data_IF_415871413950
#
_entry.id   IF_415871413950
#
_cell.length_a   1.000
_cell.length_b   1.000
_cell.length_c   1.000
_cell.angle_alpha   90.00
_cell.angle_beta   90.00
_cell.angle_gamma   90.00
#
_symmetry.space_group_name_H-M   'P 1'
#
loop_
_entity.id
_entity.type
_entity.pdbx_description
1 polymer ?
#
# COMPACT_ATOMS: atom_id res chain seq x y z
N UNK A 1 22.63 -36.12 -5.51
CA UNK A 1 21.06 -36.38 -5.90
C UNK A 1 20.58 -35.44 -4.79
N UNK A 2 19.91 -34.31 -4.91
CA UNK A 2 18.83 -33.45 -5.48
C UNK A 2 17.77 -33.51 -5.10
N UNK A 3 17.76 -32.69 -4.29
CA UNK A 3 15.91 -31.98 -3.70
C UNK A 3 14.94 -32.41 -3.64
N UNK A 4 14.33 -32.05 -2.98
CA UNK A 4 12.85 -31.50 -3.26
C UNK A 4 12.16 -31.03 -2.26
N UNK A 5 12.31 -29.58 -1.45
CA UNK A 5 11.40 -29.04 -0.93
C UNK A 5 10.51 -28.71 -1.25
N UNK A 6 8.83 -28.93 -1.11
CA UNK A 6 7.57 -28.43 -1.41
C UNK A 6 7.60 -27.31 -1.14
N UNK A 7 6.38 -26.54 -2.30
CA UNK A 7 5.88 -25.30 -2.01
C UNK A 7 4.55 -25.52 -1.77
N UNK A 8 4.39 -25.63 -0.72
CA UNK A 8 2.68 -25.52 -0.91
C UNK A 8 2.03 -24.07 -0.16
N UNK A 9 1.02 -23.92 -1.30
CA UNK A 9 -0.25 -23.25 -1.14
C UNK A 9 -0.78 -21.52 -0.59
N UNK A 10 -0.40 -20.76 -2.04
CA UNK A 10 -0.64 -19.42 -1.69
C UNK A 10 -2.92 -20.03 -2.18
N UNK A 11 -3.47 -19.31 -1.37
CA UNK A 11 -5.27 -19.37 -1.18
C UNK A 11 -5.65 -18.53 -2.61
N UNK A 12 -6.39 -19.01 -3.37
CA UNK A 12 -7.06 -17.85 -4.93
C UNK A 12 -8.06 -17.23 -3.94
N UNK A 13 -7.63 -15.86 -4.13
CA UNK A 13 -8.71 -15.21 -3.91
C UNK A 13 -9.25 -14.35 -4.97
N UNK A 14 -9.94 -14.29 -5.33
CA UNK A 14 -11.05 -13.38 -6.59
C UNK A 14 -10.82 -11.87 -6.62
N UNK A 15 -9.94 -11.38 -7.34
CA UNK A 15 -10.34 -10.00 -7.70
C UNK A 15 -10.75 -9.25 -8.30
N UNK A 16 -11.97 -9.57 -8.94
CA UNK A 16 -12.58 -8.96 -10.10
C UNK A 16 -12.56 -7.19 -9.25
N UNK A 17 -12.68 -6.61 -9.97
CA UNK A 17 -12.54 -4.86 -9.40
C UNK A 17 -14.43 -4.47 -9.11
N UNK A 18 -14.69 -4.75 -7.89
CA UNK A 18 -16.00 -4.93 -7.08
C UNK A 18 -15.74 -4.63 -5.50
N UNK A 19 -14.80 -4.08 -5.15
CA UNK A 19 -15.00 -3.96 -3.61
C UNK A 19 -16.06 -3.05 -3.23
N UNK A 20 -16.39 -2.00 -3.87
CA UNK A 20 -17.70 -1.07 -3.58
C UNK A 20 -18.93 -2.25 -3.45
N UNK A 21 -19.00 -3.24 -4.05
CA UNK A 21 -19.75 -4.35 -4.30
C UNK A 21 -20.09 -5.14 -2.92
N UNK A 22 -18.73 -5.96 -2.41
CA UNK A 22 -18.92 -6.68 -1.55
C UNK A 22 -19.37 -6.04 -0.23
N UNK A 23 -19.84 -5.20 0.29
CA UNK A 23 -20.37 -4.60 1.44
C UNK A 23 -22.12 -4.11 1.40
N UNK A 24 -22.13 -4.65 -0.06
CA UNK A 24 -23.80 -4.08 -0.63
C UNK A 24 -24.61 -5.48 -0.27
N UNK A 25 -23.76 -6.96 -0.17
CA UNK A 25 -24.63 -7.99 -0.29
C UNK A 25 -24.94 -8.38 1.03
N UNK A 26 -24.37 -7.47 2.20
CA UNK A 26 -24.79 -8.14 3.27
C UNK A 26 -25.79 -7.88 4.41
N UNK A 27 -26.47 -6.59 3.96
CA UNK A 27 -27.75 -6.01 5.05
C UNK A 27 -28.74 -5.92 4.00
N UNK A 28 -29.90 -6.76 4.28
CA UNK A 28 -31.26 -6.71 4.33
C UNK A 28 -32.16 -5.62 5.00
N UNK A 29 -31.00 -4.76 5.47
CA UNK A 29 -31.59 -3.61 6.52
C UNK A 29 -31.20 -2.32 5.69
N UNK A 30 -32.27 -1.29 6.10
CA UNK A 30 -32.02 -0.14 5.74
C UNK A 30 -30.84 0.76 6.45
N UNK A 31 -29.85 0.53 6.75
CA UNK A 31 -28.66 1.56 7.59
C UNK A 31 -29.01 3.28 7.22
N UNK A 32 -28.97 4.10 8.19
CA UNK A 32 -28.95 5.30 7.62
C UNK A 32 -27.41 5.69 7.44
N UNK A 33 -26.43 4.94 7.07
CA UNK A 33 -25.01 5.61 7.45
C UNK A 33 -24.21 4.52 6.51
N UNK A 34 -24.39 4.99 5.30
CA UNK A 34 -23.46 4.71 4.04
C UNK A 34 -21.88 4.72 4.51
N UNK A 35 -20.88 4.24 4.48
CA UNK A 35 -19.50 5.05 5.22
C UNK A 35 -19.32 6.08 4.36
N UNK A 36 -19.06 7.28 4.69
CA UNK A 36 -18.79 8.22 3.65
C UNK A 36 -17.33 8.56 3.45
N UNK A 37 -16.16 8.23 4.48
CA UNK A 37 -15.08 7.78 4.07
C UNK A 37 -14.49 6.75 4.55
N UNK A 38 -13.09 6.52 3.46
CA UNK A 38 -12.69 5.07 3.83
C UNK A 38 -12.47 4.70 5.12
N UNK A 39 -12.19 5.18 6.39
CA UNK A 39 -11.53 5.03 7.42
C UNK A 39 -12.87 4.68 8.55
N UNK A 40 -14.29 5.14 7.90
CA UNK A 40 -15.76 4.79 8.82
C UNK A 40 -15.54 3.43 8.83
N UNK A 41 -15.28 2.55 8.04
CA UNK A 41 -15.30 1.37 8.77
C UNK A 41 -14.82 0.25 9.93
N UNK A 42 -13.41 1.66 10.09
CA UNK A 42 -12.51 1.26 11.34
C UNK A 42 -13.55 1.49 12.88
N UNK A 43 -14.47 2.41 12.34
CA UNK A 43 -15.05 2.99 13.92
C UNK A 43 -16.25 1.34 14.49
N UNK A 44 -16.61 0.65 12.86
CA UNK A 44 -17.64 -0.40 13.71
C UNK A 44 -16.94 -1.74 13.57
N UNK A 45 -15.60 -1.77 13.11
CA UNK A 45 -14.21 -2.97 13.23
C UNK A 45 -14.30 -3.32 14.74
N UNK A 46 -14.13 -4.33 15.02
CA UNK A 46 -13.75 -4.93 16.57
C UNK A 46 -12.77 -4.56 16.53
N UNK A 47 -12.33 -4.28 18.23
CA UNK A 47 -10.81 -3.80 18.44
C UNK A 47 -10.17 -5.14 18.35
N UNK A 48 -10.12 -6.41 18.50
CA UNK A 48 -9.23 -7.63 18.05
C UNK A 48 -9.07 -7.66 16.76
N UNK A 49 -10.02 -7.23 15.86
CA UNK A 49 -9.35 -6.86 14.14
C UNK A 49 -8.67 -5.97 14.00
N UNK A 50 -8.76 -4.83 14.59
CA UNK A 50 -8.02 -3.84 14.98
C UNK A 50 -6.34 -3.42 14.87
N UNK A 51 -6.48 -4.85 16.66
CA UNK A 51 -5.38 -4.90 16.58
C UNK A 51 -4.66 -5.96 15.42
N UNK A 52 -5.29 -6.68 15.11
CA UNK A 52 -4.64 -7.46 13.95
C UNK A 52 -4.28 -7.19 13.15
N UNK A 53 -4.89 -6.10 12.38
CA UNK A 53 -4.83 -5.26 11.21
C UNK A 53 -3.78 -4.26 11.42
N UNK A 54 -3.26 -3.96 12.68
CA UNK A 54 -1.90 -2.88 13.13
C UNK A 54 -0.67 -4.10 12.78
N UNK A 55 -0.66 -5.52 12.71
CA UNK A 55 0.29 -6.54 12.79
C UNK A 55 0.40 -6.69 11.61
N UNK A 56 -0.27 -7.31 10.88
CA UNK A 56 0.26 -7.42 9.83
C UNK A 56 1.26 -6.70 8.55
N UNK A 57 1.47 -7.78 7.70
CA UNK A 57 2.71 -7.14 7.19
C UNK A 57 2.03 -6.82 5.86
N UNK A 58 2.74 -5.63 5.48
CA UNK A 58 2.37 -5.26 4.05
C UNK A 58 1.34 -6.17 3.09
N UNK A 59 2.58 -7.21 2.95
CA UNK A 59 1.66 -8.47 1.95
C UNK A 59 0.11 -8.97 2.35
N UNK A 60 0.18 -9.21 3.92
CA UNK A 60 -1.24 -9.40 4.28
C UNK A 60 -1.93 -8.29 3.95
N UNK A 61 -1.80 -7.46 4.30
CA UNK A 61 -2.34 -6.07 4.34
C UNK A 61 -2.80 -5.98 2.93
N UNK A 62 -2.08 -6.40 1.72
CA UNK A 62 -2.29 -6.09 0.21
C UNK A 62 -3.14 -6.97 -0.56
N UNK A 63 -2.92 -8.07 0.52
CA UNK A 63 -3.83 -9.14 0.02
C UNK A 63 -5.46 -9.44 0.48
N UNK A 64 -5.87 -8.36 2.14
CA UNK A 64 -7.16 -8.66 2.63
C UNK A 64 -7.55 -6.98 1.73
N UNK A 65 -8.84 -7.70 1.50
CA UNK A 65 -9.50 -6.55 0.82
C UNK A 65 -9.73 -5.31 1.73
N UNK A 66 -10.18 -5.46 2.73
CA UNK A 66 -10.38 -4.19 3.95
C UNK A 66 -9.29 -3.47 4.17
N UNK A 67 -7.85 -4.22 4.34
CA UNK A 67 -6.85 -3.40 4.72
C UNK A 67 -6.18 -3.30 3.66
N UNK A 68 -6.39 -3.36 2.75
CA UNK A 68 -5.93 -3.17 1.16
C UNK A 68 -6.44 -1.70 0.69
N UNK A 69 -7.85 -1.36 0.78
CA UNK A 69 -8.90 -0.48 0.74
C UNK A 69 -8.18 0.81 1.32
N UNK A 70 -8.08 0.34 2.97
CA UNK A 70 -7.83 1.33 4.12
C UNK A 70 -6.38 2.06 3.90
N UNK A 71 -5.47 1.27 3.45
CA UNK A 71 -4.06 1.36 3.14
C UNK A 71 -4.10 2.37 1.78
N UNK A 72 -5.12 2.20 0.83
CA UNK A 72 -4.75 2.60 -0.33
C UNK A 72 -5.23 3.96 -0.20
N UNK A 73 -6.15 4.40 0.81
CA UNK A 73 -6.94 5.59 1.12
C UNK A 73 -6.12 6.17 2.09
N UNK A 74 -5.45 5.60 2.81
CA UNK A 74 -4.41 6.38 3.83
C UNK A 74 -3.47 7.29 3.17
N UNK A 75 -2.96 6.31 2.22
CA UNK A 75 -1.83 6.83 1.11
C UNK A 75 -2.26 8.15 -0.04
N UNK A 76 -3.82 7.96 -0.49
CA UNK A 76 -4.08 9.04 -1.11
C UNK A 76 -4.18 10.54 -0.13
N UNK A 77 -4.93 10.27 0.98
CA UNK A 77 -4.86 11.19 2.01
C UNK A 77 -3.36 11.90 2.81
N UNK A 78 -2.58 10.90 2.33
CA UNK A 78 -1.06 11.07 2.60
C UNK A 78 -0.69 11.95 1.74
N UNK A 79 -0.72 12.14 0.69
CA UNK A 79 -0.38 13.16 -0.37
C UNK A 79 -0.08 14.79 -0.08
N UNK A 80 0.77 15.09 -0.56
CA UNK A 80 1.41 16.59 -0.83
C UNK A 80 0.25 17.39 -1.08
N UNK A 81 0.52 18.79 -0.33
CA UNK A 81 -0.96 19.87 -0.94
C UNK A 81 -0.85 19.96 -2.45
N UNK A 82 -0.06 19.30 -3.36
CA UNK A 82 -0.28 19.41 -5.08
C UNK A 82 -0.52 17.94 -5.03
N UNK A 83 -0.78 16.90 -3.99
CA UNK A 83 -1.69 15.54 -4.97
C UNK A 83 -0.81 14.60 -5.82
N UNK A 84 0.51 14.77 -5.64
CA UNK A 84 1.74 14.08 -6.06
C UNK A 84 1.52 12.86 -5.12
N UNK A 85 1.45 11.54 -5.97
CA UNK A 85 1.90 9.90 -5.33
C UNK A 85 3.40 10.12 -4.83
N UNK A 86 3.15 9.74 -3.47
CA UNK A 86 4.51 9.47 -3.13
C UNK A 86 4.98 8.43 -3.19
N UNK A 87 6.67 8.21 -3.16
CA UNK A 87 6.75 6.59 -3.79
C UNK A 87 6.79 5.30 -3.59
N UNK A 88 6.22 5.21 -1.78
CA UNK A 88 5.40 4.55 -1.76
C UNK A 88 4.19 3.92 -2.33
N UNK A 89 3.41 4.88 -2.70
CA UNK A 89 2.50 4.95 -3.26
C UNK A 89 2.36 4.55 -5.20
N UNK A 90 3.77 4.91 -5.22
CA UNK A 90 3.46 4.45 -7.02
C UNK A 90 4.25 3.05 -6.77
N UNK A 91 5.22 2.31 -5.74
CA UNK A 91 5.58 1.42 -5.26
C UNK A 91 4.16 0.02 -5.16
N UNK A 92 3.17 0.73 -4.24
CA UNK A 92 2.08 -0.11 -3.99
C UNK A 92 1.22 0.00 -5.49
N UNK A 93 1.11 0.76 -6.20
CA UNK A 93 0.36 0.58 -7.90
C UNK A 93 1.10 -0.41 -8.56
N UNK A 94 2.33 -0.56 -8.45
CA UNK A 94 3.04 -1.51 -9.10
C UNK A 94 3.40 -2.64 -9.36
N UNK A 95 3.09 -2.69 -7.20
CA UNK A 95 2.77 -4.01 -6.83
C UNK A 95 1.13 -4.78 -7.10
N UNK A 96 -0.06 -3.65 -6.64
CA UNK A 96 -1.12 -4.26 -7.56
C UNK A 96 -0.95 -5.09 -8.97
N UNK A 97 -0.43 -3.94 -10.02
CA UNK A 97 -0.59 -4.20 -11.04
C UNK A 97 0.43 -5.72 -11.18
N UNK A 98 1.58 -5.90 -10.87
CA UNK A 98 2.20 -7.41 -11.04
C UNK A 98 1.23 -8.35 -10.75
N UNK A 99 0.61 -8.14 -9.19
CA UNK A 99 -0.66 -9.47 -8.69
C UNK A 99 -1.35 -9.38 -9.68
N UNK A 100 -2.05 -8.45 -10.24
CA UNK A 100 -3.13 -8.92 -11.42
C UNK A 100 -2.75 -9.24 -12.66
N UNK A 101 -1.26 -8.96 -12.90
CA UNK A 101 -0.70 -9.83 -14.06
C UNK A 101 -0.35 -11.51 -13.41
N UNK A 102 -0.11 -11.66 -12.32
CA UNK A 102 0.29 -13.13 -11.69
C UNK A 102 -1.48 -13.92 -11.69
N UNK A 103 -2.38 -13.05 -11.07
CA UNK A 103 -3.27 -13.53 -10.59
C UNK A 103 -4.44 -14.20 -12.60
N UNK A 104 -3.82 -13.30 -13.45
CA UNK A 104 -4.52 -13.43 -14.93
C UNK A 104 -3.94 -14.60 -15.49
N UNK A 105 -4.33 -15.90 -15.10
CA UNK A 105 -3.78 -17.44 -16.00
C UNK A 105 -3.74 -16.97 -17.68
N UNK A 106 -5.00 -16.19 -17.84
CA UNK A 106 -5.13 -16.07 -19.22
C UNK A 106 -4.00 -15.30 -20.38
N UNK A 107 -3.64 -14.37 -19.75
CA UNK A 107 -2.48 -13.97 -21.16
C UNK A 107 -0.86 -14.23 -20.31
N UNK A 108 0.18 -14.65 -21.13
CA UNK A 108 1.04 -14.59 -21.46
C UNK A 108 1.81 -13.32 -21.33
N UNK A 109 2.62 -13.40 -19.81
CA UNK A 109 3.39 -12.30 -18.99
C UNK A 109 4.40 -12.19 -20.68
N UNK A 110 4.93 -10.94 -21.53
CA UNK A 110 6.24 -10.80 -22.17
C UNK A 110 6.37 -9.17 -21.74
N UNK A 111 6.96 -9.01 -23.06
CA UNK A 111 7.31 -7.37 -22.95
C UNK A 111 6.28 -6.47 -22.89
N UNK A 112 5.16 -6.92 -23.12
CA UNK A 112 4.14 -5.43 -23.08
C UNK A 112 3.88 -5.05 -21.39
N UNK A 113 4.13 -6.41 -20.10
CA UNK A 113 3.74 -5.94 -19.32
C UNK A 113 4.45 -5.17 -18.46
N UNK A 114 5.54 -5.68 -18.46
CA UNK A 114 7.24 -4.76 -18.57
C UNK A 114 6.93 -3.60 -18.64
N UNK A 115 6.96 -3.13 -20.15
CA UNK A 115 6.74 -1.66 -20.49
C UNK A 115 5.76 -1.23 -19.67
N UNK A 116 4.28 -1.61 -19.12
CA UNK A 116 3.22 -1.10 -18.71
C UNK A 116 4.18 -0.59 -17.37
N UNK A 117 4.49 -1.53 -16.65
CA UNK A 117 5.55 -1.13 -15.53
C UNK A 117 6.30 -0.44 -15.33
N UNK A 118 7.09 0.02 -16.70
CA UNK A 118 7.93 0.90 -16.24
C UNK A 118 6.97 2.27 -16.70
N UNK A 119 5.85 2.26 -16.90
CA UNK A 119 5.29 3.72 -17.06
C UNK A 119 4.69 3.95 -16.01
N UNK A 120 4.63 2.75 -14.82
CA UNK A 120 3.89 3.00 -13.54
C UNK A 120 5.09 3.82 -12.44
N UNK A 121 5.93 3.52 -13.21
CA UNK A 121 7.39 4.00 -12.42
C UNK A 121 8.46 3.06 -12.02
N UNK A 122 8.55 2.33 -12.36
CA UNK A 122 9.29 0.89 -12.12
C UNK A 122 10.85 1.34 -13.14
N UNK A 123 11.72 0.92 -11.67
CA UNK A 123 13.25 1.83 -12.10
C UNK A 123 14.12 0.92 -13.47
N UNK A 124 14.07 2.17 -14.29
CA UNK A 124 14.80 1.37 -15.28
C UNK A 124 15.66 0.06 -15.75
N UNK A 125 16.64 0.66 -14.31
CA UNK A 125 17.98 -0.42 -13.62
C UNK A 125 17.23 -1.73 -13.34
N UNK A 126 16.64 -1.63 -12.40
CA UNK A 126 15.51 -3.10 -12.05
C UNK A 126 14.84 -3.92 -13.42
N UNK A 127 14.25 -2.82 -14.54
CA UNK A 127 13.41 -3.57 -15.48
C UNK A 127 14.55 -4.36 -16.22
N UNK A 128 15.36 -3.58 -16.65
CA UNK A 128 16.80 -3.92 -17.58
C UNK A 128 17.44 -4.90 -17.00
N UNK A 129 17.78 -5.08 -15.55
CA UNK A 129 18.61 -6.13 -15.03
C UNK A 129 17.96 -8.00 -15.39
N UNK A 130 16.30 -7.76 -15.07
CA UNK A 130 15.30 -8.62 -15.49
C UNK A 130 15.09 -8.86 -16.47
N UNK A 131 14.97 -7.92 -17.46
CA UNK A 131 15.10 -8.30 -18.98
C UNK A 131 16.26 -8.76 -19.65
N UNK A 132 17.52 -8.67 -19.07
CA UNK A 132 18.61 -9.16 -19.01
C UNK A 132 18.39 -10.95 -18.58
N UNK A 133 18.19 -10.88 -17.58
CA UNK A 133 18.26 -12.12 -16.88
C UNK A 133 17.35 -13.51 -17.89
N UNK A 134 15.91 -12.65 -18.21
CA UNK A 134 14.92 -13.89 -18.72
C UNK A 134 15.57 -13.35 -20.43
N UNK A 135 16.31 -12.81 -21.15
CA UNK A 135 16.77 -12.97 -22.50
C UNK A 135 18.10 -14.21 -22.40
N UNK A 136 18.72 -14.11 -21.63
CA UNK A 136 20.08 -15.15 -21.22
C UNK A 136 19.07 -16.44 -20.74
N UNK A 137 18.13 -16.56 -20.53
CA UNK A 137 17.67 -17.70 -20.32
C UNK A 137 17.40 -18.23 -18.48
N UNK A 138 17.96 -17.12 -17.55
CA UNK A 138 18.37 -17.67 -16.43
C UNK A 138 16.95 -17.46 -15.45
N UNK A 139 15.95 -17.15 -16.49
CA UNK A 139 14.75 -16.57 -15.51
C UNK A 139 13.23 -16.63 -16.56
N UNK A 140 12.47 -16.91 -16.14
CA UNK A 140 11.14 -16.99 -16.91
C UNK A 140 10.22 -15.29 -16.57
N UNK A 141 9.35 -14.96 -17.19
CA UNK A 141 8.78 -14.13 -17.66
C UNK A 141 8.01 -13.90 -16.12
N UNK A 142 7.68 -14.81 -16.00
CA UNK A 142 6.71 -14.60 -14.35
C UNK A 142 7.40 -14.39 -13.03
N UNK A 143 8.65 -15.27 -13.06
CA UNK A 143 9.87 -14.91 -12.05
C UNK A 143 9.98 -13.82 -11.94
N UNK A 144 10.32 -12.63 -13.33
CA UNK A 144 10.48 -11.19 -12.97
C UNK A 144 9.42 -10.36 -12.50
N UNK A 145 7.75 -11.20 -12.95
CA UNK A 145 7.35 -10.37 -11.90
C UNK A 145 6.88 -10.60 -10.37
N UNK A 146 6.98 -11.76 -10.30
CA UNK A 146 7.06 -12.14 -8.75
C UNK A 146 8.20 -11.73 -8.14
N UNK A 147 9.36 -11.14 -8.79
CA UNK A 147 10.52 -10.62 -8.50
C UNK A 147 10.30 -9.01 -7.95
N UNK A 148 9.77 -8.58 -9.14
CA UNK A 148 9.16 -6.96 -8.88
C UNK A 148 8.41 -6.61 -7.60
N UNK A 149 7.17 -7.59 -7.45
CA UNK A 149 6.05 -7.96 -6.58
C UNK A 149 6.58 -8.23 -5.20
N UNK A 150 7.96 -8.66 -5.07
CA UNK A 150 8.48 -8.83 -3.71
C UNK A 150 9.77 -7.44 -3.61
N UNK A 151 10.51 -7.45 -4.39
CA UNK A 151 10.96 -5.76 -4.49
C UNK A 151 10.30 -4.77 -3.94
N UNK A 152 9.06 -4.26 -4.47
CA UNK A 152 8.11 -3.24 -4.05
C UNK A 152 7.79 -3.40 -2.97
N UNK A 153 7.12 -4.99 -2.42
CA UNK A 153 6.72 -5.13 -1.05
C UNK A 153 7.88 -4.84 -0.36
N UNK A 154 8.86 -5.46 0.08
CA UNK A 154 9.67 -5.03 0.40
C UNK A 154 10.41 -3.58 0.71
N UNK A 155 10.11 -2.29 -0.13
CA UNK A 155 10.70 -1.24 -0.36
C UNK A 155 8.68 -0.67 0.59
N UNK A 156 8.03 -0.96 0.16
CA UNK A 156 6.50 -0.18 0.68
C UNK A 156 7.07 -0.72 2.26
N UNK A 157 7.42 -2.21 2.85
CA UNK A 157 7.28 -2.36 3.98
C UNK A 157 8.30 -2.10 5.31
N UNK A 158 9.01 -1.19 4.25
CA UNK A 158 9.99 -0.11 5.12
C UNK A 158 10.27 0.51 4.88
N UNK A 159 8.75 1.44 4.43
CA UNK A 159 8.64 2.90 4.28
C UNK A 159 8.67 3.72 5.69
N UNK A 160 8.74 5.35 5.56
CA UNK A 160 7.31 5.73 6.81
C UNK A 160 5.92 5.56 6.84
N UNK A 161 5.68 5.66 5.70
CA UNK A 161 4.51 5.41 5.29
C UNK A 161 3.36 4.59 5.60
N UNK A 162 4.30 3.57 5.30
CA UNK A 162 3.33 1.94 6.13
C UNK A 162 3.63 1.45 7.28
N UNK A 163 4.74 2.22 7.66
CA UNK A 163 5.03 2.43 9.20
C UNK A 163 3.94 3.02 10.10
N UNK A 164 3.51 4.52 9.58
CA UNK A 164 2.74 5.12 9.73
C UNK A 164 1.70 5.15 9.78
N UNK A 165 0.95 4.43 8.69
CA UNK A 165 -0.48 3.41 8.49
C UNK A 165 -0.71 2.04 9.60
N UNK A 166 0.41 1.88 10.05
CA UNK A 166 0.30 0.54 11.42
C UNK A 166 -0.15 1.38 12.34
N UNK A 167 0.63 2.43 12.55
CA UNK A 167 0.47 3.60 13.73
C UNK A 167 -1.03 4.24 13.73
N UNK A 168 -1.13 4.90 12.68
CA UNK A 168 -2.50 5.23 12.46
C UNK A 168 -3.43 3.83 12.57
N UNK A 169 -3.94 3.08 11.95
CA UNK A 169 -4.48 1.76 12.77
C UNK A 169 -4.69 1.46 14.36
N UNK A 170 -3.54 1.24 15.17
CA UNK A 170 -3.41 1.18 16.23
C UNK A 170 -4.33 2.37 17.13
N UNK A 171 -3.90 3.50 16.83
CA UNK A 171 -5.06 4.90 17.25
C UNK A 171 -6.16 4.57 16.99
N UNK A 172 -6.48 3.50 16.48
CA UNK A 172 -8.28 3.32 16.23
C UNK A 172 -8.93 2.52 17.68
N UNK A 173 -8.02 1.73 18.52
CA UNK A 173 -8.09 0.90 19.55
C UNK A 173 -8.74 2.01 20.48
N UNK A 174 -7.92 3.34 20.64
CA UNK A 174 -8.55 4.32 22.18
C UNK A 174 -6.97 5.19 22.23
N UNK A 175 -6.53 5.61 21.37
CA UNK A 175 -5.70 6.87 21.11
C UNK A 175 -6.59 8.20 20.79
N UNK A 176 -5.95 9.14 21.01
CA UNK A 176 -6.90 10.33 20.32
C UNK A 176 -7.14 10.42 18.93
N UNK A 177 -8.30 10.32 18.94
CA UNK A 177 -9.02 10.38 17.65
C UNK A 177 -8.48 11.59 16.61
N UNK A 178 -7.54 11.38 15.87
CA UNK A 178 -6.95 12.17 14.69
C UNK A 178 -7.94 12.68 13.80
N UNK A 179 -8.08 14.30 13.64
CA UNK A 179 -9.30 15.29 13.73
C UNK A 179 -8.14 14.50 11.97
N UNK A 180 -8.94 14.93 10.84
CA UNK A 180 -8.25 15.00 9.17
C UNK A 180 -7.28 16.13 9.45
N UNK A 181 -5.87 15.49 9.29
CA UNK A 181 -4.74 16.91 8.97
C UNK A 181 -3.70 16.34 8.19
N UNK A 182 -3.47 16.93 7.03
CA UNK A 182 -2.20 16.60 5.98
C UNK A 182 -1.26 16.12 6.44
N UNK A 183 -0.42 15.10 5.47
CA UNK A 183 0.72 15.04 5.52
C UNK A 183 2.18 15.44 6.68
N UNK A 184 1.93 16.72 6.18
CA UNK A 184 2.93 17.33 6.99
C UNK A 184 2.69 18.00 8.57
N UNK A 185 1.58 18.08 8.73
CA UNK A 185 1.28 17.99 10.55
C UNK A 185 0.90 16.91 11.03
N UNK A 186 0.72 15.71 10.00
CA UNK A 186 0.77 14.08 10.58
C UNK A 186 2.17 13.64 10.89
N UNK A 187 3.18 14.11 9.91
CA UNK A 187 4.21 14.23 10.61
C UNK A 187 5.06 14.79 11.48
N UNK A 188 4.56 15.87 12.03
CA UNK A 188 5.54 17.00 13.02
C UNK A 188 4.09 16.08 14.39
N UNK A 189 3.08 15.75 14.23
CA UNK A 189 2.28 15.21 15.89
C UNK A 189 2.67 13.96 15.83
N UNK A 190 3.68 13.22 15.02
CA UNK A 190 3.95 11.30 15.18
C UNK A 190 5.34 12.57 16.22
N UNK A 191 6.20 13.13 15.09
CA UNK A 191 7.41 13.25 15.93
C UNK A 191 7.53 14.02 17.27
N UNK A 192 6.69 14.40 17.39
CA UNK A 192 5.93 14.95 18.94
C UNK A 192 5.66 14.45 20.12
N UNK A 193 4.78 13.43 19.08
CA UNK A 193 4.44 12.16 20.43
C UNK A 193 5.50 11.28 20.32
N UNK A 194 6.70 10.96 19.91
CA UNK A 194 7.81 9.86 20.09
C UNK A 194 8.82 10.80 20.68
N UNK A 195 8.76 11.50 21.06
CA UNK A 195 9.94 13.02 21.72
C UNK A 195 11.19 12.81 20.75
N UNK A 196 11.11 13.17 19.86
CA UNK A 196 12.41 13.20 18.75
C UNK A 196 12.23 14.59 18.16
N UNK A 197 12.90 15.18 19.29
CA UNK A 197 13.06 16.63 19.24
C UNK A 197 14.46 17.39 18.42
N UNK A 198 13.89 16.71 17.07
CA UNK A 198 14.60 17.96 15.92
C UNK A 198 14.10 19.02 15.64
N UNK A 199 14.49 20.14 16.74
CA UNK A 199 14.12 21.16 16.45
C UNK A 199 14.66 21.69 15.02
N UNK A 200 14.16 21.87 13.71
CA UNK A 200 14.42 22.92 12.62
C UNK A 200 13.84 24.20 12.74
N UNK A 201 14.23 25.18 13.12
CA UNK A 201 13.64 26.73 13.66
C UNK A 201 13.60 27.05 11.84
N UNK A 202 12.26 26.96 11.28
CA UNK A 202 12.63 28.00 10.19
C UNK A 202 11.87 29.61 10.34
N UNK A 203 12.78 30.32 10.77
CA UNK A 203 13.00 31.26 11.01
C UNK A 203 11.90 32.48 10.29
N UNK A 204 11.02 33.04 10.67
CA UNK A 204 10.02 34.10 9.74
C UNK A 204 10.87 35.03 9.85
N UNK A 205 10.75 35.22 8.09
CA UNK A 205 11.50 36.75 7.86
C UNK A 205 9.92 37.46 7.38
N UNK A 206 9.68 38.48 8.40
CA UNK A 206 8.74 39.67 7.78
C UNK A 206 9.27 40.12 7.19
N UNK A 207 9.30 40.09 5.93
CA UNK A 207 9.76 41.86 4.84
C UNK A 207 8.09 42.76 4.45
N UNK A 208 8.34 44.12 5.92
CA UNK A 208 7.73 44.81 5.56
C UNK A 208 8.26 45.58 4.41
N UNK A 209 7.34 46.10 3.62
CA UNK A 209 7.92 46.80 2.66
C UNK A 209 6.98 47.69 2.40
N UNK A 210 6.93 49.32 2.67
CA UNK A 210 6.01 50.34 2.53
C UNK A 210 6.30 51.18 1.36
#
# INVERSE_FOLDING_TARGET
MMSAIRLSNFPSVFYLNASWFYYKLRLDDPIPNDPQHCFDVLEITQKSEIQEFSEMSFIETANTALTADIFSCFLEESRNSEGDKSETEKYYDIYKKCNEYIQNNNEPIGSRQFKELTKLGLSPALNTNIQNRIKSKEMKNKEGILYIAKDMAKSIENSLEFKNYKKFILQQLGGPKLKHVGYDEWNERINMASGSSNIVFRTAIKADAK
#
